data_IF_724628313739
#
_entry.id   IF_724628313739
#
_cell.length_a   1.000
_cell.length_b   1.000
_cell.length_c   1.000
_cell.angle_alpha   90.00
_cell.angle_beta   90.00
_cell.angle_gamma   90.00
#
_symmetry.space_group_name_H-M   'P 1'
#
loop_
_entity.id
_entity.type
_entity.pdbx_description
1 polymer ?
#
# COMPACT_ATOMS: atom_id res chain seq x y z
N UNK A 1 86.64 36.06 -10.30
CA UNK A 1 86.62 36.43 -11.55
C UNK A 1 85.56 35.46 -11.79
N UNK A 2 84.76 35.81 -12.51
CA UNK A 2 83.82 35.55 -13.61
C UNK A 2 83.54 34.15 -13.65
N UNK A 3 82.33 33.63 -13.23
CA UNK A 3 81.22 32.90 -14.73
C UNK A 3 82.04 31.32 -14.85
N UNK A 4 80.88 30.31 -15.11
CA UNK A 4 79.42 29.76 -14.81
C UNK A 4 79.78 28.71 -15.87
N UNK A 5 78.06 28.09 -15.63
CA UNK A 5 77.97 26.98 -16.73
C UNK A 5 78.57 25.36 -16.53
N UNK A 6 77.58 24.59 -17.09
CA UNK A 6 76.36 24.18 -17.23
C UNK A 6 75.92 22.56 -17.58
N UNK A 7 75.35 21.95 -17.39
CA UNK A 7 75.27 20.18 -17.75
C UNK A 7 75.53 19.49 -17.27
N UNK A 8 74.91 18.45 -17.08
CA UNK A 8 73.81 17.79 -17.87
C UNK A 8 72.85 16.94 -17.40
N UNK A 9 71.52 16.57 -17.64
CA UNK A 9 70.55 15.65 -16.40
C UNK A 9 70.66 14.60 -17.41
N UNK A 10 70.56 13.14 -16.70
CA UNK A 10 69.46 11.80 -17.15
C UNK A 10 69.26 10.99 -16.01
N UNK A 11 68.03 11.00 -15.54
CA UNK A 11 66.95 9.33 -15.03
C UNK A 11 67.43 8.84 -13.84
N UNK A 12 67.07 8.99 -13.09
CA UNK A 12 65.75 8.64 -12.16
C UNK A 12 65.57 6.83 -12.23
N UNK A 13 65.57 6.50 -10.74
CA UNK A 13 65.07 5.10 -10.25
C UNK A 13 64.33 5.87 -9.17
N UNK A 14 63.07 5.66 -8.59
CA UNK A 14 62.08 5.95 -7.80
C UNK A 14 62.35 5.29 -6.42
N UNK A 15 62.03 5.62 -4.93
CA UNK A 15 61.26 5.10 -4.12
C UNK A 15 60.88 6.09 -3.52
N UNK A 16 58.66 5.61 -3.78
CA UNK A 16 58.19 6.55 -3.51
C UNK A 16 57.91 5.83 -1.90
N UNK A 17 57.90 6.70 -0.84
CA UNK A 17 56.99 6.07 0.45
C UNK A 17 55.71 6.33 0.41
N UNK A 18 54.75 5.46 0.18
CA UNK A 18 53.44 5.54 0.59
C UNK A 18 53.11 5.63 1.84
N UNK A 19 52.66 6.67 2.20
CA UNK A 19 52.10 6.71 3.91
C UNK A 19 50.47 6.40 3.48
N UNK A 20 50.13 5.11 3.99
CA UNK A 20 48.92 4.71 3.63
C UNK A 20 47.98 5.18 4.89
N UNK A 21 47.42 6.16 5.11
CA UNK A 21 46.72 6.21 6.67
C UNK A 21 45.22 5.37 6.35
N UNK A 22 45.23 4.45 7.23
CA UNK A 22 43.99 3.54 7.17
C UNK A 22 42.76 4.11 7.90
N UNK A 23 41.90 4.72 7.21
CA UNK A 23 40.47 4.91 7.45
C UNK A 23 40.01 3.80 7.84
N UNK A 24 39.91 2.99 9.37
CA UNK A 24 39.01 2.30 9.80
C UNK A 24 37.47 2.72 9.55
N UNK A 25 36.98 2.24 8.74
CA UNK A 25 35.42 2.45 8.48
C UNK A 25 34.78 1.39 9.11
N UNK A 26 33.93 1.69 10.58
CA UNK A 26 33.21 1.09 11.07
C UNK A 26 31.91 0.81 10.05
N UNK A 27 32.28 -0.37 9.47
CA UNK A 27 30.54 -0.45 8.50
C UNK A 27 30.14 -0.95 9.81
N UNK A 28 28.60 -0.32 10.09
CA UNK A 28 27.72 -1.01 10.86
C UNK A 28 26.98 -2.13 10.20
N UNK A 29 26.96 -2.72 10.27
CA UNK A 29 26.20 -4.61 10.13
C UNK A 29 25.00 -4.45 10.71
N UNK A 30 23.99 -3.66 9.57
CA UNK A 30 22.49 -3.55 9.99
C UNK A 30 22.11 -4.92 9.01
N UNK A 31 21.89 -5.59 10.36
CA UNK A 31 21.34 -7.28 10.69
C UNK A 31 19.91 -6.75 9.86
N UNK A 32 19.38 -6.53 9.03
CA UNK A 32 18.24 -6.70 8.73
C UNK A 32 17.38 -8.12 9.50
N UNK A 33 16.83 -8.43 10.01
CA UNK A 33 16.57 -9.65 10.46
C UNK A 33 15.33 -9.89 9.56
N UNK A 34 16.00 -11.35 9.03
CA UNK A 34 15.60 -11.88 7.83
C UNK A 34 13.82 -12.25 8.44
N UNK A 35 13.06 -11.69 7.76
CA UNK A 35 11.09 -12.27 7.96
C UNK A 35 11.27 -13.61 7.59
N UNK A 36 10.52 -14.32 8.99
CA UNK A 36 10.56 -15.40 8.50
C UNK A 36 9.10 -16.01 8.65
N UNK A 37 8.72 -15.34 7.23
CA UNK A 37 6.70 -15.44 6.78
C UNK A 37 6.79 -16.66 6.23
N UNK A 38 5.87 -17.29 6.29
CA UNK A 38 5.34 -18.35 5.71
C UNK A 38 5.92 -18.68 3.88
N UNK A 39 6.15 -19.80 3.35
CA UNK A 39 6.70 -20.00 1.68
C UNK A 39 5.33 -19.34 1.25
N UNK A 40 5.21 -19.35 -0.16
CA UNK A 40 4.72 -19.14 -1.00
C UNK A 40 4.09 -20.15 -1.43
N UNK A 41 4.53 -21.47 -1.06
CA UNK A 41 3.73 -22.78 -1.37
C UNK A 41 2.70 -22.79 -0.17
N UNK A 42 2.65 -22.25 1.27
CA UNK A 42 2.00 -22.77 2.41
C UNK A 42 0.46 -21.70 1.75
N UNK A 43 0.87 -20.57 1.57
CA UNK A 43 0.05 -20.16 1.04
C UNK A 43 -0.91 -20.09 0.02
N UNK A 44 -0.25 -20.44 -1.25
CA UNK A 44 -0.61 -21.05 -2.15
C UNK A 44 -1.72 -22.42 -2.10
N UNK A 45 -0.89 -23.58 -1.35
CA UNK A 45 -2.17 -24.42 -0.84
C UNK A 45 -3.23 -23.79 0.31
N UNK A 46 -3.21 -22.43 0.90
CA UNK A 46 -4.17 -21.83 1.75
C UNK A 46 -5.20 -21.51 0.75
N UNK A 47 -5.42 -20.76 -0.18
CA UNK A 47 -5.88 -19.68 -1.32
C UNK A 47 -6.56 -21.45 -2.00
N UNK A 48 -5.56 -22.14 -2.20
CA UNK A 48 -6.84 -23.32 -3.03
C UNK A 48 -7.61 -24.22 -2.40
N UNK A 49 -7.15 -24.33 -0.80
CA UNK A 49 -8.43 -24.78 -0.03
C UNK A 49 -9.57 -23.63 -0.06
N UNK A 50 -9.28 -22.70 0.07
CA UNK A 50 -10.42 -21.35 0.51
C UNK A 50 -11.49 -21.12 -0.61
N UNK A 51 -10.83 -20.89 -2.06
CA UNK A 51 -11.65 -20.47 -2.97
C UNK A 51 -10.82 -21.20 -4.26
N UNK A 52 -10.38 -22.24 -4.03
CA UNK A 52 -9.28 -23.04 -5.82
C UNK A 52 -8.69 -21.60 -6.27
N UNK A 53 -8.16 -20.76 -5.46
CA UNK A 53 -7.13 -19.78 -5.62
C UNK A 53 -7.80 -18.15 -7.00
N UNK A 54 -8.92 -18.61 -6.39
CA UNK A 54 -10.05 -17.71 -6.95
C UNK A 54 -10.13 -15.93 -6.30
N UNK A 55 -9.49 -14.78 -6.78
CA UNK A 55 -9.41 -13.72 -6.23
C UNK A 55 -10.98 -12.71 -6.70
N UNK A 56 -11.69 -13.10 -7.38
CA UNK A 56 -13.06 -12.48 -7.46
C UNK A 56 -14.23 -13.38 -6.92
N UNK A 57 -13.96 -14.43 -6.26
CA UNK A 57 -15.17 -15.32 -5.67
C UNK A 57 -16.07 -14.39 -4.95
N UNK A 58 -16.93 -14.79 -5.07
CA UNK A 58 -18.12 -14.39 -4.07
C UNK A 58 -19.62 -15.18 -4.33
N UNK A 59 -19.29 -16.23 -3.44
CA UNK A 59 -20.40 -17.28 -3.50
C UNK A 59 -21.72 -17.10 -2.59
N UNK A 60 -22.13 -15.79 -1.74
CA UNK A 60 -23.33 -15.29 -1.31
C UNK A 60 -22.78 -15.87 0.09
N UNK A 61 -21.83 -16.42 0.84
CA UNK A 61 -21.99 -17.45 2.22
C UNK A 61 -21.15 -16.30 2.97
N UNK A 62 -21.03 -14.79 2.80
CA UNK A 62 -20.79 -13.88 3.95
C UNK A 62 -18.91 -13.82 3.36
N UNK A 63 -18.47 -14.98 3.04
CA UNK A 63 -16.55 -14.91 2.61
C UNK A 63 -16.28 -14.19 1.03
N UNK A 64 -15.18 -13.57 1.18
CA UNK A 64 -14.67 -13.32 -0.54
C UNK A 64 -13.64 -13.01 -0.64
N UNK A 65 -13.08 -13.21 -1.94
CA UNK A 65 -11.74 -13.35 -2.54
C UNK A 65 -11.08 -14.64 -2.16
N UNK A 66 -9.78 -14.58 -2.66
CA UNK A 66 -9.06 -15.81 -2.55
C UNK A 66 -8.77 -16.47 -1.48
N UNK A 67 -8.88 -15.27 -0.49
CA UNK A 67 -8.61 -16.12 1.33
C UNK A 67 -9.97 -16.03 2.17
N UNK A 68 -10.72 -16.11 1.08
CA UNK A 68 -12.32 -16.35 2.38
C UNK A 68 -12.48 -15.24 3.27
N UNK A 69 -12.15 -14.38 3.38
CA UNK A 69 -12.32 -12.96 4.44
C UNK A 69 -13.27 -12.76 4.62
N UNK A 70 -13.98 -12.75 5.77
CA UNK A 70 -15.48 -11.91 6.02
C UNK A 70 -14.89 -10.31 6.41
N UNK A 71 -16.14 -9.37 5.93
CA UNK A 71 -15.83 -8.05 6.05
C UNK A 71 -15.08 -7.43 7.22
N UNK A 72 -15.83 -8.02 8.29
CA UNK A 72 -15.51 -7.54 9.79
C UNK A 72 -13.62 -7.90 10.18
N UNK A 73 -13.20 -8.72 9.24
CA UNK A 73 -11.95 -9.33 9.50
C UNK A 73 -10.88 -8.65 8.58
N UNK A 74 -11.71 -8.37 7.52
CA UNK A 74 -11.12 -7.52 6.25
C UNK A 74 -10.55 -5.92 6.64
N UNK A 75 -11.78 -5.61 7.49
CA UNK A 75 -11.62 -4.11 8.26
C UNK A 75 -10.48 -4.18 9.15
N UNK A 76 -10.39 -4.91 9.68
CA UNK A 76 -9.77 -5.13 11.26
C UNK A 76 -8.38 -5.01 10.57
N UNK A 77 -8.09 -5.69 9.62
CA UNK A 77 -6.73 -5.39 8.56
C UNK A 77 -6.78 -4.25 8.04
N UNK A 78 -7.47 -3.01 8.11
CA UNK A 78 -8.04 -2.11 7.20
C UNK A 78 -8.14 -2.20 5.83
N UNK A 79 -8.54 -3.29 5.37
CA UNK A 79 -9.01 -3.19 4.12
C UNK A 79 -10.86 -2.59 4.03
N UNK A 80 -10.79 -1.34 2.87
CA UNK A 80 -11.75 -1.36 2.29
C UNK A 80 -12.60 -2.14 1.30
N UNK A 81 -14.40 -1.87 1.42
CA UNK A 81 -15.07 -2.18 0.39
C UNK A 81 -15.08 -3.80 0.55
N UNK A 82 -15.43 -4.64 -0.36
CA UNK A 82 -15.33 -6.26 -0.20
C UNK A 82 -14.45 -6.96 -0.80
N UNK A 83 -13.72 -7.70 -0.03
CA UNK A 83 -12.06 -8.64 -0.48
C UNK A 83 -12.23 -9.08 -1.89
N UNK A 84 -13.62 -9.78 -2.89
CA UNK A 84 -13.50 -9.78 -4.15
C UNK A 84 -13.44 -8.89 -4.98
N UNK A 85 -13.71 -7.47 -4.55
CA UNK A 85 -13.56 -6.37 -5.66
C UNK A 85 -12.18 -5.80 -5.48
N UNK A 86 -11.62 -5.93 -4.66
CA UNK A 86 -10.07 -5.87 -4.40
C UNK A 86 -8.87 -6.66 -5.06
N UNK A 87 -7.89 -5.52 -5.26
CA UNK A 87 -7.02 -6.26 -6.47
C UNK A 87 -6.41 -7.78 -5.81
N UNK A 88 -5.57 -8.11 -6.70
CA UNK A 88 -5.06 -9.80 -5.86
C UNK A 88 -4.14 -9.27 -4.75
N UNK A 89 -3.25 -8.03 -5.23
CA UNK A 89 -1.91 -7.38 -4.21
C UNK A 89 -2.50 -6.46 -2.98
N UNK A 90 -3.51 -6.53 -2.84
CA UNK A 90 -4.71 -5.81 -2.00
C UNK A 90 -5.22 -7.14 -0.89
N UNK A 91 -5.40 -8.42 -1.43
CA UNK A 91 -5.78 -9.34 -0.36
C UNK A 91 -4.65 -10.15 -0.50
N UNK A 92 -3.39 -9.94 -1.09
CA UNK A 92 -1.99 -10.75 -0.25
C UNK A 92 -1.73 -9.73 0.52
N UNK A 93 -1.72 -8.48 0.06
CA UNK A 93 -1.15 -7.80 1.46
C UNK A 93 -2.30 -7.41 2.92
N UNK A 94 -3.41 -8.07 2.56
CA UNK A 94 -4.43 -8.18 4.09
C UNK A 94 -4.24 -9.42 4.28
N UNK A 95 -3.84 -10.42 3.58
CA UNK A 95 -4.25 -11.86 4.15
C UNK A 95 -2.23 -12.07 5.11
N UNK A 96 -1.62 -11.31 4.39
CA UNK A 96 -0.31 -11.18 4.95
C UNK A 96 -0.52 -10.79 6.35
N UNK A 97 -0.66 -9.63 6.59
CA UNK A 97 -0.96 -8.69 7.35
C UNK A 97 -1.98 -9.04 8.95
N UNK A 98 -3.22 -9.97 8.54
CA UNK A 98 -3.63 -10.93 9.35
C UNK A 98 -2.79 -12.27 9.62
N UNK A 99 -2.30 -12.69 9.12
CA UNK A 99 -1.22 -13.86 9.64
C UNK A 99 -0.23 -13.11 10.52
N UNK A 100 0.21 -11.63 10.26
CA UNK A 100 1.37 -11.59 11.57
C UNK A 100 0.79 -11.12 12.52
N UNK A 101 -0.61 -10.55 12.72
CA UNK A 101 -1.67 -10.42 13.82
C UNK A 101 -2.11 -11.59 14.71
N UNK A 102 -2.60 -12.38 13.91
CA UNK A 102 -3.32 -13.76 14.57
C UNK A 102 -2.21 -15.27 14.24
N UNK A 103 -1.39 -15.01 13.33
CA UNK A 103 -1.29 -16.59 12.85
C UNK A 103 -2.17 -16.89 11.77
N UNK A 104 -2.32 -18.21 12.07
CA UNK A 104 -2.76 -19.21 11.05
C UNK A 104 -4.28 -19.32 11.06
N UNK A 105 -4.52 -19.26 12.68
CA UNK A 105 -6.01 -18.92 13.35
C UNK A 105 -7.39 -18.21 12.54
N UNK A 106 -7.32 -17.16 11.99
CA UNK A 106 -8.75 -16.99 11.11
C UNK A 106 -9.21 -18.10 10.09
N UNK A 107 -8.16 -19.31 9.49
CA UNK A 107 -8.53 -19.76 8.29
C UNK A 107 -8.69 -21.02 8.67
N UNK A 108 -10.19 -21.59 8.61
CA UNK A 108 -9.75 -23.31 8.83
C UNK A 108 -9.23 -23.99 8.17
N UNK A 109 -9.16 -23.51 6.88
CA UNK A 109 -8.27 -24.47 5.88
C UNK A 109 -6.73 -24.69 5.94
N UNK A 110 -6.37 -23.73 6.82
CA UNK A 110 -4.62 -23.69 7.73
C UNK A 110 -4.75 -24.77 8.38
N UNK A 111 -6.00 -24.66 9.44
CA UNK A 111 -5.66 -25.98 10.59
C UNK A 111 -5.51 -27.33 9.72
N UNK A 112 -6.61 -27.38 8.73
CA UNK A 112 -6.92 -28.94 7.90
C UNK A 112 -5.67 -29.07 6.71
N UNK A 113 -4.95 -28.33 6.84
CA UNK A 113 -3.74 -28.27 5.86
C UNK A 113 -2.46 -28.46 7.10
N UNK A 114 -2.51 -28.20 8.21
CA UNK A 114 -1.60 -28.81 8.94
C UNK A 114 -0.57 -27.64 8.77
N UNK A 115 -0.91 -26.57 8.70
CA UNK A 115 -0.02 -25.09 8.27
C UNK A 115 0.50 -24.58 10.05
N UNK A 116 1.72 -24.53 10.28
CA UNK A 116 2.21 -23.84 11.20
C UNK A 116 2.84 -22.77 11.48
N UNK A 117 2.46 -21.84 12.82
CA UNK A 117 2.92 -20.85 12.73
C UNK A 117 4.46 -21.01 12.55
N UNK A 118 5.14 -19.67 12.11
CA UNK A 118 6.37 -19.20 12.34
C UNK A 118 6.70 -18.31 13.55
N UNK A 119 7.76 -17.74 13.63
CA UNK A 119 8.54 -16.53 14.13
C UNK A 119 7.40 -15.09 14.13
N UNK A 120 6.89 -14.76 12.67
CA UNK A 120 6.35 -13.93 12.16
C UNK A 120 4.90 -13.79 12.82
N UNK A 121 4.55 -15.08 13.19
CA UNK A 121 2.85 -15.10 13.66
C UNK A 121 3.03 -14.22 14.98
N UNK A 122 1.73 -13.41 15.09
CA UNK A 122 1.76 -12.09 16.38
C UNK A 122 2.74 -11.61 16.20
N UNK A 123 3.28 -11.19 15.07
CA UNK A 123 4.70 -10.14 14.95
C UNK A 123 3.99 -8.91 15.31
N UNK A 124 2.79 -8.63 14.59
CA UNK A 124 2.23 -7.60 14.56
C UNK A 124 3.19 -6.61 13.72
N UNK A 125 3.63 -6.90 12.93
CA UNK A 125 4.78 -6.35 12.10
C UNK A 125 3.62 -5.99 10.55
N UNK A 126 3.79 -4.56 9.91
CA UNK A 126 2.94 -4.35 8.93
C UNK A 126 3.72 -4.06 7.67
N UNK A 127 3.21 -5.52 6.80
CA UNK A 127 3.50 -5.70 5.63
C UNK A 127 3.78 -4.38 4.43
N UNK A 128 4.61 -4.26 3.71
CA UNK A 128 4.78 -3.59 2.68
C UNK A 128 3.89 -4.31 1.21
N UNK A 129 3.51 -3.62 0.15
CA UNK A 129 2.83 -4.16 -0.88
C UNK A 129 4.24 -5.45 -1.48
N UNK A 130 5.09 -4.83 -1.70
CA UNK A 130 6.34 -5.73 -2.02
C UNK A 130 6.55 -6.76 -0.99
N UNK A 131 6.72 -6.74 0.00
CA UNK A 131 6.27 -7.82 0.71
C UNK A 131 5.55 -8.52 0.60
N UNK A 132 4.65 -8.56 0.64
CA UNK A 132 2.87 -9.38 0.11
C UNK A 132 2.91 -10.18 -1.27
N UNK A 133 4.18 -9.26 -2.08
CA UNK A 133 4.04 -10.22 -3.57
C UNK A 133 4.26 -11.58 -3.71
N UNK A 134 5.21 -11.88 -2.95
CA UNK A 134 5.55 -13.25 -3.12
C UNK A 134 4.48 -14.26 -3.01
N UNK A 135 3.48 -14.02 -1.81
CA UNK A 135 2.91 -14.96 -1.84
C UNK A 135 1.49 -14.96 -2.74
N UNK A 136 1.29 -14.35 -3.48
CA UNK A 136 0.25 -14.38 -4.66
C UNK A 136 0.39 -15.51 -5.46
N UNK A 137 1.45 -15.90 -5.90
CA UNK A 137 1.50 -17.61 -6.32
C UNK A 137 2.17 -17.70 -7.92
N UNK A 138 2.68 -16.85 -8.02
CA UNK A 138 3.67 -16.50 -9.32
C UNK A 138 3.89 -15.25 -10.21
N UNK A 139 5.13 -15.10 -10.66
CA UNK A 139 5.41 -13.80 -11.09
C UNK A 139 6.04 -12.27 -10.27
N UNK A 140 7.08 -11.81 -10.93
CA UNK A 140 7.53 -10.70 -10.36
C UNK A 140 6.21 -9.47 -10.53
N UNK A 141 5.65 -8.61 -9.16
CA UNK A 141 4.90 -7.79 -9.30
C UNK A 141 4.69 -7.22 -10.52
N UNK A 142 3.99 -7.50 -11.03
CA UNK A 142 3.32 -6.83 -12.49
C UNK A 142 3.18 -5.68 -12.18
N UNK A 143 3.96 -4.85 -12.88
CA UNK A 143 3.83 -3.27 -12.82
C UNK A 143 2.44 -2.88 -12.07
N UNK A 144 1.76 -2.57 -11.34
CA UNK A 144 0.68 -2.21 -10.43
C UNK A 144 -0.15 -1.83 -11.81
N UNK A 145 -1.07 -2.83 -12.26
CA UNK A 145 -2.04 -2.34 -13.60
C UNK A 145 -2.22 -1.12 -13.80
N UNK A 146 -1.31 -0.48 -14.31
CA UNK A 146 -1.42 0.96 -14.87
C UNK A 146 -3.16 1.00 -14.71
N UNK A 147 -3.72 2.32 -13.47
CA UNK A 147 -5.49 2.41 -13.56
C UNK A 147 -5.49 2.27 -14.95
N UNK A 148 -6.50 1.34 -15.12
CA UNK A 148 -7.34 1.58 -16.33
C UNK A 148 -6.87 3.09 -16.93
N UNK A 149 -6.27 3.21 -17.93
CA UNK A 149 -6.65 4.60 -18.53
C UNK A 149 -7.98 5.25 -18.46
N UNK A 150 -7.63 6.12 -17.38
CA UNK A 150 -8.67 7.33 -16.85
C UNK A 150 -9.48 7.29 -17.96
N UNK A 151 -10.55 6.89 -17.81
CA UNK A 151 -11.40 7.18 -18.64
C UNK A 151 -11.62 8.69 -19.56
N UNK A 152 -11.09 8.59 -21.02
CA UNK A 152 -10.62 10.24 -21.40
C UNK A 152 -12.10 10.72 -21.04
N UNK A 153 -11.42 12.25 -20.21
CA UNK A 153 -12.34 13.09 -19.30
C UNK A 153 -13.47 12.77 -20.22
N UNK A 154 -15.24 12.68 -19.63
CA UNK A 154 -16.27 12.87 -19.64
C UNK A 154 -16.38 13.99 -20.39
N UNK A 155 -16.86 14.70 -20.89
CA UNK A 155 -17.55 16.54 -21.23
C UNK A 155 -18.48 16.51 -20.38
N UNK A 156 -18.14 17.17 -19.56
CA UNK A 156 -18.90 17.50 -18.15
C UNK A 156 -17.96 17.53 -16.78
N UNK A 157 -16.37 17.73 -16.28
CA UNK A 157 -15.87 17.90 -15.58
C UNK A 157 -16.13 17.33 -14.45
N UNK A 158 -16.83 16.56 -14.09
CA UNK A 158 -17.08 15.30 -12.55
C UNK A 158 -16.14 14.07 -12.95
N UNK A 159 -15.46 13.67 -11.72
CA UNK A 159 -14.54 12.42 -12.18
C UNK A 159 -15.73 10.93 -12.08
N UNK A 160 -15.55 9.76 -12.50
CA UNK A 160 -16.12 9.15 -12.00
C UNK A 160 -16.27 8.13 -10.72
N UNK A 161 -17.29 7.90 -10.52
CA UNK A 161 -17.13 7.21 -8.76
C UNK A 161 -16.74 6.36 -8.67
N UNK A 162 -15.34 6.14 -7.52
CA UNK A 162 -14.32 5.18 -7.83
C UNK A 162 -14.21 3.81 -7.17
N UNK A 163 -15.99 3.84 -7.05
CA UNK A 163 -16.37 2.65 -6.35
C UNK A 163 -15.82 1.96 -5.06
N UNK A 164 -15.64 3.07 -4.08
CA UNK A 164 -14.96 3.02 -2.79
C UNK A 164 -15.38 3.90 -1.83
N UNK A 165 -16.16 3.09 -1.18
CA UNK A 165 -16.53 3.83 0.06
C UNK A 165 -15.34 4.39 1.26
N UNK A 166 -14.83 5.56 1.14
CA UNK A 166 -13.40 5.78 2.21
C UNK A 166 -14.02 6.33 3.60
N UNK A 167 -13.43 6.41 4.41
CA UNK A 167 -13.31 6.50 5.62
C UNK A 167 -12.01 7.29 6.00
N UNK A 168 -12.03 7.67 7.61
CA UNK A 168 -10.76 8.47 8.48
C UNK A 168 -9.79 7.13 8.30
N UNK A 169 -8.56 7.66 8.31
CA UNK A 169 -6.97 7.14 7.80
C UNK A 169 -6.83 6.33 6.46
N UNK A 170 -8.00 6.36 5.66
CA UNK A 170 -8.12 6.18 4.62
C UNK A 170 -6.99 7.03 3.41
N UNK A 171 -6.16 6.50 2.21
CA UNK A 171 -5.24 7.27 1.41
C UNK A 171 -5.50 6.80 0.25
N UNK A 172 -6.12 8.00 -0.86
CA UNK A 172 -5.93 7.45 -2.60
C UNK A 172 -6.09 8.54 -2.71
N UNK A 173 -5.75 8.61 -4.37
CA UNK A 173 -5.32 9.81 -5.58
C UNK A 173 -6.77 10.13 -5.67
N UNK A 174 -7.92 9.76 -5.47
CA UNK A 174 -9.37 9.74 -5.60
C UNK A 174 -9.86 10.84 -4.39
N UNK A 175 -9.14 10.64 -3.05
CA UNK A 175 -8.92 11.77 -2.15
C UNK A 175 -8.56 12.60 -2.09
N UNK A 176 -7.66 12.81 -3.37
CA UNK A 176 -6.98 14.24 -3.38
C UNK A 176 -7.68 14.92 -4.07
N UNK A 177 -8.70 14.39 -5.15
CA UNK A 177 -9.33 14.62 -6.23
C UNK A 177 -10.48 15.73 -5.34
N UNK A 178 -11.42 14.58 -4.84
CA UNK A 178 -12.14 15.49 -3.47
C UNK A 178 -12.14 16.09 -3.13
N UNK A 179 -10.61 16.06 -2.26
CA UNK A 179 -10.24 17.30 -1.31
C UNK A 179 -9.88 18.52 -2.06
N UNK A 180 -9.63 18.79 -3.35
CA UNK A 180 -9.55 19.67 -4.34
C UNK A 180 -10.19 20.48 -5.08
N UNK A 181 -11.30 19.31 -5.17
CA UNK A 181 -12.70 19.86 -5.28
C UNK A 181 -13.37 20.31 -4.42
N UNK A 182 -13.81 19.85 -3.21
CA UNK A 182 -14.10 21.38 -1.76
C UNK A 182 -13.39 21.93 -1.58
N UNK A 183 -12.53 22.65 -2.49
CA UNK A 183 -11.60 24.09 -2.31
C UNK A 183 -12.55 24.96 -3.02
N UNK A 184 -13.22 24.60 -4.21
CA UNK A 184 -14.68 25.23 -4.63
C UNK A 184 -15.68 25.87 -3.41
N UNK A 185 -15.71 24.73 -2.29
CA UNK A 185 -16.54 25.11 -1.57
C UNK A 185 -15.74 25.87 -0.30
N UNK A 186 -14.75 25.89 -0.40
CA UNK A 186 -14.12 27.21 0.85
C UNK A 186 -13.08 26.49 1.63
N UNK A 187 -12.80 24.78 1.23
CA UNK A 187 -12.19 24.12 2.17
C UNK A 187 -10.75 24.50 2.51
N UNK A 188 -9.52 24.92 1.24
CA UNK A 188 -8.46 24.88 1.06
C UNK A 188 -7.48 23.85 1.57
N UNK A 189 -7.85 22.71 0.92
CA UNK A 189 -7.04 21.32 1.22
C UNK A 189 -5.71 21.97 -0.38
N UNK A 190 -4.87 21.55 0.19
CA UNK A 190 -3.68 20.89 -0.40
C UNK A 190 -3.91 19.32 -1.25
N UNK A 191 -4.28 18.68 -1.15
CA UNK A 191 -4.79 17.37 -2.07
C UNK A 191 -3.87 16.22 -1.69
N UNK A 192 -4.08 16.46 -0.42
CA UNK A 192 -2.91 15.17 0.35
C UNK A 192 -3.27 13.89 0.13
N UNK A 193 -4.09 13.77 -0.13
CA UNK A 193 -5.23 12.10 -0.73
C UNK A 193 -5.17 11.32 0.57
N UNK A 194 -5.29 12.03 2.14
CA UNK A 194 -5.83 10.93 2.82
C UNK A 194 -6.85 11.93 3.63
N UNK A 195 -7.61 10.77 4.26
CA UNK A 195 -8.71 11.35 4.56
C UNK A 195 -8.62 11.27 6.61
N UNK A 196 -8.29 12.52 6.77
CA UNK A 196 -8.04 12.73 8.50
C UNK A 196 -9.34 13.49 8.90
N UNK A 197 -9.23 14.28 9.68
CA UNK A 197 -10.10 15.16 10.46
C UNK A 197 -11.03 16.51 9.53
N UNK A 198 -9.87 17.11 8.89
CA UNK A 198 -10.09 18.04 7.55
C UNK A 198 -10.98 17.53 7.04
N UNK A 199 -11.05 16.58 6.10
CA UNK A 199 -11.37 15.62 5.01
C UNK A 199 -13.07 15.11 5.61
N UNK A 200 -12.90 14.63 6.53
CA UNK A 200 -14.09 13.96 7.73
C UNK A 200 -15.02 15.37 7.85
N UNK A 201 -14.48 16.24 8.53
CA UNK A 201 -15.74 17.29 8.67
C UNK A 201 -16.11 18.08 7.52
N UNK A 202 -15.54 17.95 6.51
CA UNK A 202 -15.94 18.48 4.68
C UNK A 202 -16.81 17.04 4.63
N UNK A 203 -16.86 15.80 4.44
CA UNK A 203 -17.74 14.75 3.90
C UNK A 203 -18.71 15.31 4.95
N UNK A 204 -18.69 15.40 5.95
CA UNK A 204 -20.32 15.85 7.61
C UNK A 204 -20.69 16.81 7.04
N UNK A 205 -19.86 17.88 6.74
CA UNK A 205 -20.88 18.95 6.23
C UNK A 205 -22.00 18.97 4.67
N UNK A 206 -20.97 18.21 4.00
CA UNK A 206 -21.54 18.12 2.72
C UNK A 206 -22.65 16.73 2.40
N UNK A 207 -22.62 16.00 3.52
CA UNK A 207 -24.05 15.04 4.02
C UNK A 207 -24.99 15.80 4.41
N UNK A 208 -25.09 16.68 5.36
CA UNK A 208 -25.74 17.92 5.99
C UNK A 208 -26.27 18.40 4.90
N UNK A 209 -25.75 19.10 4.35
CA UNK A 209 -26.27 20.27 3.44
C UNK A 209 -27.19 19.47 2.09
N UNK A 210 -26.62 17.88 1.87
CA UNK A 210 -27.28 17.61 0.52
C UNK A 210 -28.34 16.01 1.48
N UNK A 211 -28.59 16.14 2.53
CA UNK A 211 -30.06 15.58 3.21
C UNK A 211 -29.23 13.98 3.21
N UNK A 212 -27.99 13.39 2.81
CA UNK A 212 -27.55 12.38 2.77
C UNK A 212 -27.11 12.45 4.27
N UNK A 213 -27.55 10.73 5.17
CA UNK A 213 -27.03 10.31 6.32
C UNK A 213 -25.73 10.78 6.48
N UNK A 214 -25.42 11.67 7.97
CA UNK A 214 -24.36 11.83 8.33
C UNK A 214 -23.13 10.97 9.36
N UNK A 215 -23.20 10.14 7.76
CA UNK A 215 -21.90 8.62 8.61
C UNK A 215 -20.49 9.37 8.67
N UNK A 216 -19.83 10.21 8.06
CA UNK A 216 -18.59 10.79 8.02
C UNK A 216 -18.37 9.31 7.02
N UNK A 217 -18.41 9.10 6.24
CA UNK A 217 -18.23 8.09 5.22
C UNK A 217 -18.19 8.83 3.78
N UNK A 218 -17.32 8.85 2.62
CA UNK A 218 -17.06 9.49 1.42
C UNK A 218 -17.72 8.07 0.83
N UNK A 219 -19.17 8.38 0.59
CA UNK A 219 -19.88 7.11 -0.52
C UNK A 219 -20.22 7.68 -1.81
N UNK A 220 -20.54 7.09 -2.52
CA UNK A 220 -21.65 7.41 -3.90
C UNK A 220 -21.98 8.62 -3.89
N UNK A 221 -22.80 8.72 -3.06
CA UNK A 221 -23.84 9.47 -2.90
C UNK A 221 -23.15 11.08 -2.50
N UNK A 222 -22.19 10.99 -1.35
CA UNK A 222 -21.07 12.22 -1.08
C UNK A 222 -20.41 12.39 -1.93
N UNK A 223 -19.89 11.55 -2.74
CA UNK A 223 -18.82 11.95 -3.86
C UNK A 223 -19.58 13.01 -5.20
N UNK A 224 -20.82 12.57 -5.86
CA UNK A 224 -21.87 12.83 -6.39
C UNK A 224 -22.08 14.44 -5.97
N UNK A 225 -22.78 14.51 -4.54
CA UNK A 225 -23.09 15.91 -4.06
C UNK A 225 -21.61 17.08 -4.03
N UNK A 226 -20.41 16.57 -3.87
CA UNK A 226 -19.52 17.49 -4.02
C UNK A 226 -19.10 17.71 -5.83
N UNK A 227 -20.13 17.44 -7.15
CA UNK A 227 -19.95 18.49 -7.78
C UNK A 227 -21.03 18.49 -7.86
N UNK A 228 -22.47 18.33 -8.06
CA UNK A 228 -23.61 18.39 -8.41
C UNK A 228 -24.52 18.96 -7.23
N UNK A 229 -24.09 18.68 -5.91
CA UNK A 229 -24.66 18.87 -4.67
C UNK A 229 -24.88 20.40 -4.33
N UNK A 230 -25.60 20.55 -3.48
CA UNK A 230 -25.57 21.81 -2.51
C UNK A 230 -24.28 21.86 -2.00
N UNK A 231 -23.86 23.18 -2.17
CA UNK A 231 -22.46 23.57 -1.33
C UNK A 231 -22.98 23.66 0.28
N UNK A 232 -21.96 22.94 1.16
CA UNK A 232 -22.23 23.09 2.78
C UNK A 232 -21.91 24.81 2.72
N UNK A 233 -22.87 25.51 3.93
CA UNK A 233 -22.58 26.49 4.44
C UNK A 233 -21.53 26.83 5.61
#
# INVERSE_FOLDING_TARGET
MTTSHLGAAKRLVTRVLVVAAAVLGTQAITTTAASADPSAGAWSKLRMCESSGRYAVNTGTGYYGAYQFDLPTWQSVGGTGRPDQAAPAEQDYRALYLYRMRGWQPWECAGKLGLRNDADARSKRKPTYEQSAYIGGGGAPAPAPKPPPAPAPSPGGQPAWPQVVYAYGDCAPALKAFQLRMNAFGYGFAGTGCYYDKTKQAVLDLQRANGINDSGRLGPKTWKAAWDGKAPR
#
